data_IF_366562905014
#
_entry.id   IF_366562905014
#
_cell.length_a   1.000
_cell.length_b   1.000
_cell.length_c   1.000
_cell.angle_alpha   90.00
_cell.angle_beta   90.00
_cell.angle_gamma   90.00
#
_symmetry.space_group_name_H-M   'P 1'
#
loop_
_entity.id
_entity.type
_entity.pdbx_description
1 polymer ?
#
# COMPACT_ATOMS: atom_id res chain seq x y z
N UNK A 1 -3.60 -13.40 -16.43
CA UNK A 1 -3.13 -12.56 -16.78
C UNK A 1 -1.35 -12.66 -16.81
N UNK A 2 -1.15 -11.77 -18.03
CA UNK A 2 0.45 -11.89 -18.08
C UNK A 2 1.32 -10.55 -17.83
N UNK A 3 2.29 -10.22 -17.14
CA UNK A 3 2.83 -9.25 -17.46
C UNK A 3 4.29 -9.36 -16.44
N UNK A 4 5.17 -8.37 -16.82
CA UNK A 4 6.85 -8.48 -16.79
C UNK A 4 7.31 -6.89 -16.91
N UNK A 5 8.33 -6.30 -16.44
CA UNK A 5 8.66 -5.08 -16.93
C UNK A 5 9.32 -4.82 -18.16
N UNK A 6 10.11 -6.08 -18.65
CA UNK A 6 10.75 -6.07 -20.16
C UNK A 6 10.39 -6.91 -20.78
N UNK A 7 9.58 -6.72 -21.63
CA UNK A 7 9.17 -8.28 -23.15
C UNK A 7 10.06 -9.51 -23.14
N UNK A 8 8.72 -10.13 -22.56
CA UNK A 8 10.12 -11.34 -22.86
C UNK A 8 10.78 -11.80 -21.52
N UNK A 9 10.78 -10.93 -20.57
CA UNK A 9 10.63 -11.44 -19.02
C UNK A 9 9.60 -11.71 -18.00
N UNK A 10 9.07 -12.29 -17.99
CA UNK A 10 7.69 -12.65 -17.38
C UNK A 10 7.79 -12.89 -16.12
N UNK A 11 6.67 -11.94 -15.44
CA UNK A 11 6.96 -12.58 -13.94
C UNK A 11 6.13 -13.25 -13.36
N UNK A 12 4.28 -12.23 -14.42
CA UNK A 12 3.41 -13.58 -14.17
C UNK A 12 3.40 -14.07 -15.48
N UNK A 13 2.96 -15.07 -15.48
CA UNK A 13 2.45 -16.32 -16.85
C UNK A 13 1.27 -16.93 -16.66
N UNK A 14 0.10 -16.20 -17.21
CA UNK A 14 -1.27 -17.08 -17.32
C UNK A 14 -1.34 -16.94 -15.69
N UNK A 15 -1.19 -15.93 -14.92
CA UNK A 15 -1.63 -15.86 -13.54
C UNK A 15 -2.84 -15.63 -13.35
N UNK A 16 -3.80 -15.86 -12.36
CA UNK A 16 -5.10 -15.63 -11.98
C UNK A 16 -5.32 -15.26 -10.13
N UNK A 17 -6.01 -14.38 -9.91
CA UNK A 17 -6.12 -14.10 -8.57
C UNK A 17 -7.30 -13.06 -8.22
N UNK A 18 -8.01 -13.76 -7.59
CA UNK A 18 -9.51 -13.31 -6.77
C UNK A 18 -9.12 -13.00 -5.75
N UNK A 19 -9.05 -11.78 -5.30
CA UNK A 19 -9.45 -11.25 -3.20
C UNK A 19 -10.60 -11.09 -3.50
N UNK A 20 -11.51 -11.14 -2.29
CA UNK A 20 -12.88 -10.41 -2.51
C UNK A 20 -13.57 -10.36 -1.08
N UNK A 21 -14.53 -9.34 -0.93
CA UNK A 21 -14.50 -8.39 -0.02
C UNK A 21 -14.13 -7.69 1.27
N UNK A 22 -14.69 -7.18 1.98
CA UNK A 22 -13.47 -6.41 3.04
C UNK A 22 -12.91 -7.42 4.03
N UNK A 23 -11.57 -7.13 4.45
CA UNK A 23 -10.72 -7.87 4.94
C UNK A 23 -9.25 -7.50 5.17
N UNK A 24 -8.13 -8.08 6.04
CA UNK A 24 -7.14 -8.00 5.94
C UNK A 24 -6.34 -9.24 5.39
N UNK A 25 -5.74 -9.34 3.93
CA UNK A 25 -5.53 -10.06 3.66
C UNK A 25 -3.74 -9.76 3.29
N UNK A 26 -2.96 -11.22 3.99
CA UNK A 26 -1.82 -10.74 3.81
C UNK A 26 -1.15 -12.06 2.59
N UNK A 27 -0.32 -10.76 1.18
CA UNK A 27 0.57 -11.66 0.52
C UNK A 27 1.68 -11.45 0.92
N UNK A 28 2.17 -12.76 0.57
CA UNK A 28 3.20 -13.24 1.22
C UNK A 28 4.14 -13.83 -0.21
N UNK A 29 5.63 -14.62 -0.18
CA UNK A 29 6.54 -14.99 -0.66
C UNK A 29 7.91 -14.74 -1.23
N UNK A 30 8.87 -15.13 -1.52
CA UNK A 30 10.53 -15.13 -1.57
C UNK A 30 10.62 -14.03 -2.25
N UNK A 31 11.83 -13.02 -1.95
CA UNK A 31 12.12 -12.17 -2.75
C UNK A 31 12.54 -12.36 -4.06
N UNK A 32 12.13 -11.77 -5.24
CA UNK A 32 11.74 -11.40 -6.33
C UNK A 32 10.89 -12.30 -7.07
N UNK A 33 9.99 -12.92 -5.98
CA UNK A 33 8.66 -13.63 -6.65
C UNK A 33 7.62 -12.61 -7.31
N UNK A 34 7.97 -11.16 -7.40
CA UNK A 34 6.35 -10.96 -7.97
C UNK A 34 5.63 -9.73 -6.92
N UNK A 35 5.95 -9.55 -5.58
CA UNK A 35 5.23 -9.09 -4.86
C UNK A 35 4.98 -7.67 -5.30
N UNK A 36 6.14 -6.62 -5.54
CA UNK A 36 6.31 -5.37 -5.60
C UNK A 36 5.43 -5.60 -6.97
N UNK A 37 5.80 -6.45 -8.13
CA UNK A 37 5.08 -6.15 -9.07
C UNK A 37 3.35 -6.65 -9.05
N UNK A 38 2.90 -7.10 -8.25
CA UNK A 38 1.62 -7.28 -7.86
C UNK A 38 1.06 -5.88 -7.62
N UNK A 39 1.76 -4.86 -6.49
CA UNK A 39 1.31 -3.86 -6.04
C UNK A 39 1.36 -2.71 -7.30
N UNK A 40 2.52 -2.93 -7.68
CA UNK A 40 2.41 -2.19 -9.30
C UNK A 40 1.46 -2.34 -10.01
N UNK A 41 0.72 -3.49 -10.61
CA UNK A 41 -0.46 -3.96 -11.27
C UNK A 41 -1.53 -3.75 -10.72
N UNK A 42 -1.95 -3.63 -9.58
CA UNK A 42 -2.81 -3.61 -8.50
C UNK A 42 -2.82 -1.55 -8.62
N UNK A 43 -1.77 -1.14 -8.59
CA UNK A 43 -1.81 0.59 -8.70
C UNK A 43 -2.41 0.76 -9.93
N UNK A 44 -2.24 -0.30 -10.69
CA UNK A 44 -2.64 0.08 -12.21
C UNK A 44 -1.27 1.15 -13.12
N UNK A 45 -0.62 1.29 -12.33
CA UNK A 45 0.98 2.09 -12.86
C UNK A 45 1.65 0.96 -13.99
N UNK A 46 1.99 -0.69 -13.57
CA UNK A 46 1.69 -1.69 -14.52
C UNK A 46 0.46 -2.24 -15.48
N UNK A 47 0.64 -2.19 -16.62
CA UNK A 47 -0.25 -2.40 -17.11
C UNK A 47 0.11 -4.27 -17.45
N UNK A 48 -0.67 -4.94 -17.47
CA UNK A 48 -0.46 -6.59 -17.87
C UNK A 48 -0.25 -6.46 -19.55
N UNK A 49 0.55 -7.54 -20.11
CA UNK A 49 0.61 -7.53 -21.59
C UNK A 49 -0.54 -8.72 -22.13
N UNK A 50 -1.05 -9.63 -21.29
CA UNK A 50 -2.32 -10.17 -21.69
C UNK A 50 -3.14 -10.10 -20.63
N UNK A 51 -4.82 -10.14 -20.87
CA UNK A 51 -5.32 -10.50 -19.34
C UNK A 51 -6.00 -8.90 -19.11
N UNK A 52 -6.30 -9.20 -17.50
CA UNK A 52 -6.84 -7.52 -17.33
C UNK A 52 -6.10 -7.73 -15.72
N UNK A 53 -6.49 -6.90 -15.29
CA UNK A 53 -6.29 -6.54 -13.48
C UNK A 53 -7.44 -5.23 -13.01
N UNK A 54 -8.05 -6.20 -12.47
CA UNK A 54 -9.31 -5.56 -12.12
C UNK A 54 -9.46 -4.92 -9.90
N UNK A 55 -9.28 -3.73 -10.26
CA UNK A 55 -9.66 -3.19 -8.87
C UNK A 55 -11.60 -2.79 -8.64
N UNK A 56 -11.89 -3.67 -7.86
CA UNK A 56 -13.99 -3.98 -7.41
C UNK A 56 -14.44 -3.71 -8.77
N UNK A 57 -13.81 -4.80 -9.73
CA UNK A 57 -14.55 -4.74 -10.82
C UNK A 57 -14.08 -3.72 -12.13
N UNK A 58 -13.05 -2.64 -11.64
CA UNK A 58 -13.20 -1.48 -12.60
C UNK A 58 -11.44 -1.65 -13.26
N UNK A 59 -11.70 -1.31 -14.15
CA UNK A 59 -9.67 -1.85 -14.63
C UNK A 59 -9.16 -0.82 -13.98
N UNK A 60 -7.96 -1.43 -13.33
CA UNK A 60 -6.74 -0.97 -12.35
C UNK A 60 -6.03 0.63 -12.74
N UNK A 61 -6.14 0.26 -13.94
CA UNK A 61 -5.15 1.46 -15.04
C UNK A 61 -6.76 2.84 -15.01
N UNK A 62 -7.69 2.61 -14.63
CA UNK A 62 -8.45 3.80 -15.12
C UNK A 62 -8.66 5.07 -13.68
N UNK A 63 -9.17 5.72 -14.05
CA UNK A 63 -8.94 7.11 -13.10
C UNK A 63 -10.33 6.32 -12.05
N UNK A 64 -11.13 6.14 -12.44
CA UNK A 64 -11.63 5.44 -10.92
C UNK A 64 -11.48 4.51 -9.82
N UNK A 65 -11.09 3.54 -10.74
CA UNK A 65 -10.19 2.66 -9.74
C UNK A 65 -8.93 3.41 -8.53
N UNK A 66 -8.96 4.47 -9.65
CA UNK A 66 -7.35 5.27 -8.70
C UNK A 66 -7.59 5.90 -7.25
N UNK A 67 -9.42 6.31 -7.60
CA UNK A 67 -9.84 7.27 -6.57
C UNK A 67 -10.42 6.21 -5.39
N UNK A 68 -11.00 4.95 -5.93
CA UNK A 68 -11.11 4.28 -4.43
C UNK A 68 -10.22 3.09 -4.25
N UNK A 69 -9.12 3.24 -4.30
CA UNK A 69 -7.91 2.93 -4.18
C UNK A 69 -6.96 3.12 -3.19
N UNK A 70 -5.61 3.18 -2.45
CA UNK A 70 -4.67 3.51 -2.02
C UNK A 70 -3.44 2.25 -1.88
N UNK A 71 -2.58 3.28 -2.30
CA UNK A 71 -1.37 2.23 -2.77
C UNK A 71 0.05 3.12 -2.10
N UNK A 72 0.26 1.99 -1.22
CA UNK A 72 1.94 2.66 -0.20
C UNK A 72 2.88 1.87 -0.58
N UNK A 73 3.41 2.04 -1.50
CA UNK A 73 4.94 0.76 -2.12
C UNK A 73 5.73 1.53 -1.11
N UNK A 74 6.95 0.26 -1.13
CA UNK A 74 7.82 -0.19 0.11
C UNK A 74 8.40 1.13 0.29
N UNK A 75 9.07 1.70 -1.13
CA UNK A 75 9.55 2.60 -1.11
C UNK A 75 9.02 4.41 -1.15
N UNK A 76 9.56 5.28 0.08
CA UNK A 76 9.03 6.20 0.29
C UNK A 76 9.59 7.37 -1.09
N UNK A 77 8.79 8.04 -2.07
CA UNK A 77 8.74 8.85 -2.99
C UNK A 77 8.35 9.82 -2.48
N UNK A 78 8.86 10.62 -1.29
CA UNK A 78 8.70 11.95 -0.96
C UNK A 78 9.41 12.84 -2.00
N UNK A 79 8.92 14.45 -1.67
CA UNK A 79 9.83 15.69 -2.32
C UNK A 79 10.76 16.10 -1.28
N UNK A 80 11.77 15.83 -1.42
CA UNK A 80 13.26 15.87 -0.37
C UNK A 80 13.07 17.51 0.60
N UNK A 81 12.54 18.29 -0.16
CA UNK A 81 12.78 20.19 0.27
C UNK A 81 11.88 20.50 0.72
N UNK A 82 10.00 19.52 0.82
CA UNK A 82 8.90 19.75 1.18
C UNK A 82 9.08 19.32 2.82
N UNK A 83 8.92 20.04 3.69
CA UNK A 83 8.27 20.03 5.35
C UNK A 83 7.06 18.83 5.51
N UNK A 84 7.32 17.84 6.18
CA UNK A 84 6.46 16.81 6.87
C UNK A 84 4.92 17.31 6.65
N UNK A 85 4.54 18.60 7.33
CA UNK A 85 3.09 19.53 7.73
C UNK A 85 2.43 19.80 6.07
N UNK A 86 3.91 19.82 5.34
CA UNK A 86 3.23 20.58 3.98
C UNK A 86 2.75 19.50 3.09
N UNK A 87 3.63 18.04 3.38
CA UNK A 87 3.34 16.81 2.88
C UNK A 87 2.03 16.27 3.03
N UNK A 88 1.72 16.50 4.06
CA UNK A 88 0.10 16.37 4.51
C UNK A 88 -0.54 17.13 3.92
N UNK A 89 -0.74 18.17 4.23
CA UNK A 89 -1.49 18.53 3.55
C UNK A 89 -1.76 19.09 2.05
N UNK A 90 -0.61 18.82 1.36
CA UNK A 90 -0.40 18.62 0.04
C UNK A 90 -1.47 17.21 -0.16
N UNK A 91 -1.04 16.26 0.57
CA UNK A 91 -1.64 15.01 -0.12
C UNK A 91 -3.41 15.08 0.86
N UNK A 92 -3.61 15.98 1.30
CA UNK A 92 -5.37 15.88 2.25
C UNK A 92 -5.75 16.78 0.78
N UNK A 93 -4.85 17.96 0.92
CA UNK A 93 -6.09 18.87 -0.22
C UNK A 93 -5.81 17.79 -1.41
N UNK A 94 -5.61 17.19 -2.25
CA UNK A 94 -5.30 16.09 -3.29
C UNK A 94 -6.14 15.13 -3.20
N UNK A 95 -6.79 14.24 -1.87
CA UNK A 95 -7.91 13.84 -1.77
C UNK A 95 -9.25 14.64 -1.93
N UNK A 96 -9.27 15.79 -1.35
CA UNK A 96 -10.64 16.62 -1.24
C UNK A 96 -10.91 16.13 0.47
N UNK A 97 -9.57 15.74 1.26
CA UNK A 97 -10.31 15.99 2.78
C UNK A 97 -9.56 16.98 3.32
N UNK A 98 -10.40 17.36 4.49
CA UNK A 98 -9.75 18.33 5.59
C UNK A 98 -8.24 17.98 5.97
N UNK A 99 -7.24 18.92 6.21
CA UNK A 99 -5.74 18.56 7.02
C UNK A 99 -6.09 18.15 7.94
N UNK A 100 -6.85 18.52 8.98
CA UNK A 100 -6.77 18.72 10.38
C UNK A 100 -6.46 17.32 10.96
N UNK A 101 -7.99 16.34 10.61
CA UNK A 101 -7.97 15.11 10.35
C UNK A 101 -6.81 14.46 10.26
N UNK A 102 -5.84 14.95 9.36
CA UNK A 102 -4.14 14.00 9.12
C UNK A 102 -3.37 14.46 9.66
N UNK A 103 -3.40 15.66 10.63
CA UNK A 103 -2.52 15.92 11.14
C UNK A 103 -2.55 15.44 11.89
N UNK A 104 -3.92 14.90 13.12
CA UNK A 104 -3.97 14.24 14.56
C UNK A 104 -3.42 13.25 13.93
N UNK A 105 -3.91 12.33 12.97
CA UNK A 105 -3.23 11.11 12.65
C UNK A 105 -1.86 10.84 12.45
N UNK A 106 -0.92 12.32 11.84
CA UNK A 106 0.38 12.45 12.07
C UNK A 106 1.03 12.11 13.58
N UNK A 107 -0.09 12.71 14.42
CA UNK A 107 0.51 12.77 15.88
C UNK A 107 0.60 11.60 16.66
N UNK A 108 -0.71 10.79 16.70
CA UNK A 108 -0.38 9.39 16.71
C UNK A 108 0.55 8.47 15.77
N UNK A 109 0.84 8.75 15.06
CA UNK A 109 2.22 7.64 14.43
C UNK A 109 3.44 8.58 15.26
N UNK A 110 3.60 9.75 15.86
CA UNK A 110 4.75 10.28 16.11
C UNK A 110 5.26 11.02 14.96
N UNK A 111 4.75 11.36 14.38
CA UNK A 111 5.39 12.64 13.07
C UNK A 111 5.24 13.83 13.86
N UNK A 112 4.68 14.28 14.80
CA UNK A 112 4.39 15.87 15.65
C UNK A 112 5.64 16.67 15.32
N UNK A 113 6.61 16.02 16.33
CA UNK A 113 8.12 16.95 16.54
C UNK A 113 8.42 16.84 15.07
N UNK A 114 8.31 16.28 13.78
CA UNK A 114 8.85 16.63 12.73
C UNK A 114 8.15 17.42 11.69
N UNK A 115 6.67 17.78 12.38
CA UNK A 115 6.52 18.94 11.13
C UNK A 115 6.52 19.64 10.23
N UNK A 116 7.76 20.14 11.08
CA UNK A 116 8.66 21.37 10.39
C UNK A 116 9.43 20.96 9.59
N UNK A 117 10.10 19.65 9.68
CA UNK A 117 10.80 19.41 9.30
C UNK A 117 11.00 18.79 7.47
N UNK A 118 11.85 18.97 6.79
CA UNK A 118 12.24 18.47 5.29
C UNK A 118 12.03 16.80 5.07
N UNK A 119 11.66 16.42 4.19
CA UNK A 119 11.60 14.98 4.14
C UNK A 119 13.11 14.51 4.02
N UNK A 120 13.91 15.05 3.28
CA UNK A 120 14.75 14.69 2.99
C UNK A 120 15.69 14.57 4.13
N UNK A 121 15.63 15.25 5.42
CA UNK A 121 16.27 14.42 6.58
C UNK A 121 15.53 14.20 7.39
N UNK A 122 14.82 13.27 7.49
CA UNK A 122 14.42 12.39 7.88
C UNK A 122 14.99 10.87 7.81
N UNK A 123 14.70 9.81 9.02
CA UNK A 123 15.05 8.97 9.34
C UNK A 123 14.13 7.69 8.50
N UNK A 124 14.40 6.56 8.25
CA UNK A 124 14.22 6.06 7.12
C UNK A 124 13.00 5.65 7.87
N UNK A 125 12.60 5.18 8.88
CA UNK A 125 11.38 4.99 9.62
C UNK A 125 10.50 6.06 9.73
N UNK A 126 10.91 7.47 9.53
CA UNK A 126 10.06 8.71 10.12
C UNK A 126 9.38 8.78 8.45
N UNK A 127 10.54 8.70 7.63
CA UNK A 127 10.08 8.81 6.26
C UNK A 127 9.14 8.09 5.72
N UNK A 128 9.05 6.26 6.18
CA UNK A 128 7.50 5.52 5.92
C UNK A 128 6.69 5.77 6.49
N UNK A 129 6.99 6.77 8.50
CA UNK A 129 5.32 6.47 8.71
C UNK A 129 4.43 7.90 7.74
N UNK A 130 5.52 8.69 7.39
CA UNK A 130 5.01 10.40 6.53
C UNK A 130 4.51 9.56 5.04
N UNK A 131 5.10 8.50 4.28
CA UNK A 131 4.69 8.09 3.05
C UNK A 131 3.35 7.51 3.34
N UNK A 132 3.23 6.37 4.63
CA UNK A 132 2.02 4.96 5.21
C UNK A 132 0.84 6.45 5.06
N UNK A 133 0.66 7.31 5.60
CA UNK A 133 -0.17 8.81 6.65
C UNK A 133 -0.35 9.05 5.02
N UNK A 134 0.25 9.69 3.77
CA UNK A 134 -0.36 10.34 2.91
C UNK A 134 -0.90 9.57 1.69
N UNK A 135 -0.26 8.28 1.76
CA UNK A 135 -0.79 7.33 1.03
C UNK A 135 -1.90 6.44 1.50
N UNK A 136 -2.47 6.63 2.74
CA UNK A 136 -3.82 6.20 3.17
C UNK A 136 -4.32 7.01 3.72
N UNK A 137 -4.77 8.68 3.22
CA UNK A 137 -5.47 9.48 3.63
C UNK A 137 -6.71 9.48 2.58
N UNK A 138 -8.03 9.63 3.53
CA UNK A 138 -9.35 9.91 2.63
C UNK A 138 -9.73 8.06 2.67
N UNK A 139 -11.13 7.99 2.18
CA UNK A 139 -11.77 6.89 1.84
C UNK A 139 -11.53 5.68 0.54
N UNK A 140 -11.46 4.93 1.06
CA UNK A 140 -11.12 3.47 0.03
C UNK A 140 -11.53 2.33 -0.07
N UNK A 141 -12.28 1.72 -0.95
CA UNK A 141 -12.45 0.14 -1.38
C UNK A 141 -11.21 -0.64 -1.09
N UNK A 142 -10.18 -0.09 -1.47
CA UNK A 142 -8.77 -1.20 -1.53
C UNK A 142 -7.62 -0.56 -1.20
N UNK A 143 -6.61 -0.98 -0.46
CA UNK A 143 -5.77 -0.68 0.46
C UNK A 143 -4.53 -1.72 0.04
N UNK A 144 -3.75 -1.49 -0.86
CA UNK A 144 -2.30 -2.11 -1.18
C UNK A 144 -1.32 -1.79 -0.27
N UNK A 145 -0.86 -2.52 0.85
CA UNK A 145 0.49 -1.73 1.30
C UNK A 145 2.03 -2.85 1.59
N UNK A 146 2.77 -2.27 0.39
CA UNK A 146 3.88 -2.84 0.21
C UNK A 146 4.92 -2.59 1.32
N UNK A 147 5.20 -3.88 2.06
CA UNK A 147 6.21 -3.61 3.42
C UNK A 147 6.16 -2.33 4.64
N UNK A 148 5.27 -2.49 4.96
CA UNK A 148 5.12 -0.58 5.18
C UNK A 148 5.37 -0.30 6.77
N UNK A 149 5.77 -1.33 7.43
CA UNK A 149 6.34 -1.44 8.95
C UNK A 149 8.22 -1.65 8.73
N UNK A 150 8.95 -1.49 7.81
CA UNK A 150 10.04 -1.65 7.66
C UNK A 150 10.82 -0.40 8.57
N UNK A 151 11.23 -0.64 9.51
CA UNK A 151 12.02 0.05 10.27
C UNK A 151 11.18 1.37 10.79
N UNK A 152 10.21 0.89 11.13
CA UNK A 152 9.20 1.93 11.96
C UNK A 152 9.11 1.43 13.53
N UNK A 153 8.92 2.01 14.52
CA UNK A 153 8.87 2.06 15.57
C UNK A 153 7.72 1.01 15.99
N UNK A 154 7.67 0.40 17.22
CA UNK A 154 6.98 -0.63 17.79
C UNK A 154 5.41 0.05 17.58
N UNK A 155 5.60 1.15 18.76
CA UNK A 155 4.26 2.27 19.04
C UNK A 155 3.90 2.72 17.44
N UNK A 156 4.15 2.65 16.76
CA UNK A 156 3.69 3.50 15.56
C UNK A 156 2.90 2.10 14.79
N UNK A 157 4.06 1.48 14.52
CA UNK A 157 3.31 -0.27 14.40
C UNK A 157 1.96 -0.28 14.97
N UNK A 158 1.76 -0.38 16.21
CA UNK A 158 0.63 -0.40 17.07
C UNK A 158 -0.41 -0.03 16.03
N UNK A 159 -0.58 1.74 15.94
CA UNK A 159 -1.21 2.07 15.39
C UNK A 159 -1.52 1.98 13.84
N UNK A 160 -0.44 1.84 13.30
CA UNK A 160 -0.98 1.35 11.72
C UNK A 160 -1.48 0.00 11.88
N UNK A 161 -1.28 -0.94 12.79
CA UNK A 161 -2.33 -2.01 12.71
C UNK A 161 -3.42 -2.04 13.25
N UNK A 162 -3.77 -1.53 14.03
CA UNK A 162 -5.42 -0.92 14.63
C UNK A 162 -5.93 -0.14 13.18
N UNK A 163 -5.32 0.88 12.51
CA UNK A 163 -5.83 1.21 11.32
C UNK A 163 -6.37 0.27 10.32
N UNK A 164 -5.78 -0.57 9.66
CA UNK A 164 -5.48 -1.75 8.89
C UNK A 164 -6.53 -2.48 9.30
N UNK A 165 -7.22 -3.24 11.01
CA UNK A 165 -8.06 -3.88 11.29
C UNK A 165 -9.32 -2.95 10.88
N UNK A 166 -9.20 -1.86 11.17
CA UNK A 166 -10.70 -0.89 11.25
C UNK A 166 -10.81 -0.30 9.93
N UNK A 167 -10.04 -0.61 8.33
CA UNK A 167 -10.00 -0.23 7.13
C UNK A 167 -10.77 -1.75 6.80
N UNK A 168 -10.19 -2.99 7.50
CA UNK A 168 -10.74 -4.46 6.71
C UNK A 168 -11.97 -4.77 7.51
N UNK A 169 -12.85 -3.88 8.35
CA UNK A 169 -14.55 -4.31 7.97
C UNK A 169 -15.12 -3.21 7.33
N UNK A 170 -14.56 -2.76 6.06
CA UNK A 170 -15.18 -2.37 4.89
C UNK A 170 -14.92 -2.04 3.93
N UNK A 171 -12.92 -2.05 3.83
CA UNK A 171 -12.27 -2.15 2.68
C UNK A 171 -11.40 -3.59 2.63
N UNK A 172 -10.62 -4.12 1.31
CA UNK A 172 -9.88 -4.78 0.61
C UNK A 172 -9.13 -4.15 1.28
N UNK A 173 -7.50 -4.86 2.50
CA UNK A 173 -6.81 -4.48 2.76
C UNK A 173 -5.73 -5.56 2.38
N UNK A 174 -4.61 -5.30 1.66
CA UNK A 174 -3.69 -6.16 0.85
C UNK A 174 -2.26 -5.68 1.57
N UNK A 175 -1.93 -6.44 2.43
CA UNK A 175 -0.68 -6.19 2.96
C UNK A 175 0.66 -7.15 2.53
N UNK A 176 1.47 -6.73 2.32
CA UNK A 176 2.93 -6.95 1.59
C UNK A 176 3.87 -6.85 2.64
N UNK A 177 4.39 -8.08 3.59
CA UNK A 177 5.22 -8.47 4.22
C UNK A 177 5.93 -9.33 4.15
N UNK A 178 7.27 -9.56 4.79
CA UNK A 178 8.28 -10.74 4.71
C UNK A 178 7.35 -11.72 5.47
N UNK A 179 7.23 -10.95 6.82
CA UNK A 179 6.68 -11.20 8.35
C UNK A 179 5.60 -10.44 8.92
N UNK A 180 4.58 -10.71 9.65
CA UNK A 180 3.80 -10.44 10.40
C UNK A 180 4.31 -10.11 11.50
N UNK A 181 3.66 -8.69 12.04
CA UNK A 181 3.87 -7.98 13.28
C UNK A 181 3.00 -9.26 14.24
N UNK A 182 3.33 -8.84 15.46
CA UNK A 182 2.32 -9.44 16.04
C UNK A 182 0.86 -9.20 16.42
N UNK A 183 1.02 -7.88 16.01
CA UNK A 183 -0.56 -7.03 16.28
C UNK A 183 -1.32 -7.50 14.87
N UNK A 184 -0.73 -8.24 14.10
CA UNK A 184 -1.52 -8.35 12.88
C UNK A 184 -2.29 -9.66 12.49
N UNK A 185 -3.19 -10.33 12.99
CA UNK A 185 -4.30 -11.14 12.16
C UNK A 185 -4.56 -11.18 10.84
N UNK A 186 -4.07 -11.84 10.02
CA UNK A 186 -4.88 -11.67 8.74
C UNK A 186 -5.99 -12.73 8.94
N UNK A 187 -7.03 -12.30 7.94
CA UNK A 187 -7.91 -13.12 7.57
C UNK A 187 -7.95 -13.91 6.24
N UNK A 188 -6.88 -14.27 5.66
CA UNK A 188 -6.33 -14.79 4.61
C UNK A 188 -4.63 -14.22 4.65
N UNK A 189 -3.93 -15.35 4.46
CA UNK A 189 -2.57 -15.71 3.73
C UNK A 189 -2.42 -16.07 2.56
N UNK A 190 -2.13 -15.16 1.69
CA UNK A 190 -1.86 -15.62 0.29
C UNK A 190 -0.42 -15.91 0.09
N UNK A 191 -0.05 -16.69 -0.16
CA UNK A 191 0.93 -17.29 -1.01
C UNK A 191 1.56 -16.82 -3.19
N UNK A 192 1.94 -16.01 -3.14
CA UNK A 192 2.47 -15.02 -4.29
C UNK A 192 2.82 -16.48 -5.30
N UNK A 193 3.33 -17.18 -5.01
CA UNK A 193 3.68 -18.70 -5.66
C UNK A 193 2.38 -19.17 -6.46
N UNK A 194 1.23 -18.96 -5.68
CA UNK A 194 0.11 -19.87 -6.33
C UNK A 194 -0.19 -19.23 -7.65
N UNK A 195 0.17 -18.09 -7.49
CA UNK A 195 -0.61 -17.40 -8.94
C UNK A 195 0.35 -17.51 -10.36
N UNK A 196 1.32 -18.20 -10.32
CA UNK A 196 2.24 -18.76 -11.55
C UNK A 196 1.98 -20.16 -11.88
N UNK A 197 1.04 -20.89 -11.67
CA UNK A 197 0.20 -22.10 -11.89
C UNK A 197 -1.06 -22.61 -11.95
N UNK A 198 -1.70 -23.27 -12.37
CA UNK A 198 -2.78 -23.56 -13.03
C UNK A 198 -3.07 -24.20 -11.35
N UNK A 199 -3.80 -23.82 -10.36
CA UNK A 199 -4.33 -24.85 -9.30
C UNK A 199 -5.43 -25.78 -9.67
N UNK A 200 -4.99 -26.74 -9.39
CA UNK A 200 -5.73 -27.95 -10.20
C UNK A 200 -6.54 -28.21 -9.17
#
# INVERSE_FOLDING_TARGET
MTAGYIRGSRIFDNASLSISGPGLFHLRGRNGSGKSTFAELASGYLRPWAGQVLANGIEAASRDAREARRVCRAEPALFPAMTVHDHIVLTATARDVSPEPALDRAAMLGLGPWLGENAGSLSTGTAKKLWYLANTLGDFDLAVLDEPFNGVDADSVAVMAGEMREWAKSACVVLIAHALQPEIEPDLVIEISEFSGEIS
#
